data_IF_145468773783
#
_entry.id   IF_145468773783
#
_cell.length_a   1.000
_cell.length_b   1.000
_cell.length_c   1.000
_cell.angle_alpha   90.00
_cell.angle_beta   90.00
_cell.angle_gamma   90.00
#
_symmetry.space_group_name_H-M   'P 1'
#
loop_
_entity.id
_entity.type
_entity.pdbx_description
1 polymer ?
#
# COMPACT_ATOMS: atom_id res chain seq x y z
N UNK A 1 42.56 18.09 20.91
CA UNK A 1 42.21 16.87 20.64
C UNK A 1 41.05 16.38 20.35
N UNK A 2 41.03 15.44 20.09
CA UNK A 2 39.92 14.48 19.18
C UNK A 2 39.50 13.89 20.65
N UNK A 3 38.21 13.12 21.22
CA UNK A 3 37.67 13.41 21.89
C UNK A 3 37.38 11.33 21.67
N UNK A 4 37.81 10.81 22.99
CA UNK A 4 37.89 9.04 23.01
C UNK A 4 36.73 8.47 22.97
N UNK A 5 35.16 9.01 22.45
CA UNK A 5 34.03 8.63 21.97
C UNK A 5 34.07 7.50 20.90
N UNK A 6 33.83 6.58 20.92
CA UNK A 6 33.56 5.16 19.99
C UNK A 6 33.08 5.69 18.63
N UNK A 7 33.20 5.45 17.33
CA UNK A 7 32.12 5.40 16.26
C UNK A 7 30.49 5.51 16.49
N UNK A 8 29.91 6.84 17.33
CA UNK A 8 28.62 6.75 17.40
C UNK A 8 27.68 7.30 16.00
N UNK A 9 26.74 7.16 16.59
CA UNK A 9 25.71 7.38 15.41
C UNK A 9 25.79 8.58 15.54
N UNK A 10 25.82 9.95 14.03
CA UNK A 10 26.34 11.53 14.01
C UNK A 10 24.69 11.70 13.77
N UNK A 11 24.59 13.18 13.47
CA UNK A 11 23.38 13.63 13.47
C UNK A 11 22.87 13.05 11.58
N UNK A 12 24.12 12.99 10.95
CA UNK A 12 23.06 12.59 9.55
C UNK A 12 22.73 10.83 9.88
N UNK A 13 23.35 10.31 10.76
CA UNK A 13 22.87 8.65 10.99
C UNK A 13 22.00 8.97 11.32
N UNK A 14 21.57 10.23 12.57
CA UNK A 14 19.84 9.65 13.16
C UNK A 14 19.19 10.09 12.37
N UNK A 15 19.26 11.34 11.24
CA UNK A 15 18.39 11.08 10.24
C UNK A 15 17.98 10.31 9.30
N UNK A 16 18.82 9.48 8.95
CA UNK A 16 18.40 8.17 7.98
C UNK A 16 17.77 7.35 8.49
N UNK A 17 18.50 6.48 9.84
CA UNK A 17 17.83 6.21 10.69
C UNK A 17 15.97 6.25 10.63
N UNK A 18 15.80 7.67 11.67
CA UNK A 18 14.63 8.19 11.34
C UNK A 18 14.02 7.95 10.41
N UNK A 19 14.44 8.46 8.84
CA UNK A 19 13.48 8.16 7.92
C UNK A 19 13.04 6.37 7.50
N UNK A 20 14.05 5.81 7.80
CA UNK A 20 14.18 4.28 7.23
C UNK A 20 12.89 3.95 8.54
N UNK A 21 12.82 4.56 9.95
CA UNK A 21 11.68 3.83 10.42
C UNK A 21 10.07 4.07 9.88
N UNK A 22 10.29 5.36 9.63
CA UNK A 22 8.75 6.11 9.10
C UNK A 22 8.54 5.66 7.98
N UNK A 23 9.44 5.65 7.24
CA UNK A 23 9.44 4.43 5.71
C UNK A 23 8.67 3.45 5.68
N UNK A 24 9.41 2.69 6.80
CA UNK A 24 8.72 1.03 7.31
C UNK A 24 7.56 1.53 8.01
N UNK A 25 7.28 2.25 8.71
CA UNK A 25 5.81 2.03 9.19
C UNK A 25 4.76 2.31 8.22
N UNK A 26 5.01 3.48 7.23
CA UNK A 26 3.76 3.56 5.88
C UNK A 26 4.29 2.75 5.19
N UNK A 27 5.61 2.08 4.58
CA UNK A 27 5.20 0.85 3.51
C UNK A 27 5.15 -0.98 3.75
N UNK A 28 5.15 -0.79 5.08
CA UNK A 28 5.24 -2.21 6.07
C UNK A 28 3.81 -2.87 6.73
N UNK A 29 3.47 -1.50 7.02
CA UNK A 29 2.23 -1.60 7.84
C UNK A 29 0.64 -0.68 7.52
N UNK A 30 0.95 0.77 7.60
CA UNK A 30 0.09 1.30 7.49
C UNK A 30 -0.47 0.89 5.96
N UNK A 31 0.20 1.26 4.79
CA UNK A 31 -0.67 1.19 3.30
C UNK A 31 -0.97 -0.37 3.29
N UNK A 32 -0.14 -1.63 3.78
CA UNK A 32 -0.81 -2.71 3.63
C UNK A 32 -1.91 -2.81 4.50
N UNK A 33 -1.84 -2.84 5.48
CA UNK A 33 -3.43 -2.69 6.48
C UNK A 33 -4.40 -1.96 5.87
N UNK A 34 -4.04 -1.10 5.34
CA UNK A 34 -5.96 -0.23 4.69
C UNK A 34 -5.95 -1.28 3.32
N UNK A 35 -5.28 -1.95 2.99
CA UNK A 35 -5.26 -2.48 1.80
C UNK A 35 -6.34 -3.75 2.26
N UNK A 36 -5.49 -4.11 2.78
CA UNK A 36 -6.45 -5.73 3.99
C UNK A 36 -7.37 -4.84 4.48
N UNK A 37 -7.39 -4.08 5.18
CA UNK A 37 -8.89 -3.77 5.61
C UNK A 37 -10.09 -3.75 4.52
N UNK A 38 -9.64 -2.82 3.62
CA UNK A 38 -10.28 -2.51 2.26
C UNK A 38 -10.78 -3.85 1.76
N UNK A 39 -10.00 -5.17 1.82
CA UNK A 39 -10.32 -6.40 1.08
C UNK A 39 -11.25 -7.16 2.03
N UNK A 40 -10.55 -7.19 2.73
CA UNK A 40 -11.84 -8.33 4.01
C UNK A 40 -12.53 -8.15 4.56
N UNK A 41 -12.87 -6.57 5.08
CA UNK A 41 -13.62 -6.12 5.96
C UNK A 41 -14.52 -4.92 5.66
N UNK A 42 -14.68 -5.16 3.84
CA UNK A 42 -16.29 -4.32 3.30
C UNK A 42 -17.17 -4.56 3.70
N UNK A 43 -17.72 -5.91 4.41
CA UNK A 43 -18.83 -6.02 4.75
C UNK A 43 -19.12 -5.43 6.24
N UNK A 44 -18.57 -4.92 6.74
CA UNK A 44 -18.22 -4.32 8.00
C UNK A 44 -18.91 -2.82 8.06
N UNK A 45 -19.56 -2.60 8.75
CA UNK A 45 -19.39 -1.06 8.90
C UNK A 45 -18.44 -0.10 9.01
N UNK A 46 -17.58 -0.17 10.11
CA UNK A 46 -16.20 0.07 10.34
C UNK A 46 -14.60 0.35 9.53
N UNK A 47 -15.37 -0.64 8.21
CA UNK A 47 -14.15 -0.88 7.27
C UNK A 47 -13.73 0.41 7.06
N UNK A 48 -14.31 1.33 6.00
CA UNK A 48 -14.22 2.37 5.08
C UNK A 48 -13.73 3.51 6.37
N UNK A 49 -14.02 3.84 7.45
CA UNK A 49 -13.04 4.68 8.69
C UNK A 49 -12.28 4.16 9.30
N UNK A 50 -11.80 2.66 9.18
CA UNK A 50 -10.66 2.15 9.00
C UNK A 50 -9.46 2.32 8.32
N UNK A 51 -10.15 2.26 6.92
CA UNK A 51 -9.60 2.32 5.60
C UNK A 51 -8.70 3.93 5.82
N UNK A 52 -9.52 4.55 5.93
CA UNK A 52 -9.28 5.86 5.48
C UNK A 52 -8.12 6.60 7.06
N UNK A 53 -8.53 6.32 7.82
CA UNK A 53 -7.25 6.30 9.31
C UNK A 53 -6.21 5.88 8.65
N UNK A 54 -6.13 4.26 8.50
CA UNK A 54 -4.48 3.59 8.01
C UNK A 54 -3.79 4.26 6.94
N UNK A 55 -5.15 5.12 5.86
CA UNK A 55 -4.49 6.25 4.58
C UNK A 55 -3.77 7.56 5.18
N UNK A 56 -4.73 8.25 5.91
CA UNK A 56 -4.17 9.46 6.74
C UNK A 56 -2.86 9.02 7.53
N UNK A 57 -2.51 7.76 7.74
CA UNK A 57 -1.15 7.77 9.23
C UNK A 57 -0.25 7.34 8.29
N UNK A 58 -0.53 7.00 6.87
CA UNK A 58 0.56 6.49 5.59
C UNK A 58 0.79 7.67 5.43
N UNK A 59 -0.22 8.60 4.48
CA UNK A 59 0.07 10.31 4.10
C UNK A 59 1.16 10.76 5.61
N UNK A 60 0.74 10.53 6.33
CA UNK A 60 1.55 11.58 7.79
C UNK A 60 3.09 10.54 7.45
N UNK A 61 3.15 9.56 7.24
CA UNK A 61 4.49 8.95 8.03
C UNK A 61 5.33 9.62 6.38
N UNK A 62 4.34 9.35 5.30
CA UNK A 62 5.15 10.28 3.99
C UNK A 62 5.69 11.55 4.17
N UNK A 63 4.87 12.10 4.57
CA UNK A 63 5.27 13.43 4.61
C UNK A 63 6.51 13.49 5.82
N UNK A 64 6.49 13.14 6.74
CA UNK A 64 7.62 12.96 7.76
C UNK A 64 8.80 12.12 7.14
N UNK A 65 8.62 11.17 6.96
CA UNK A 65 10.18 10.27 6.22
C UNK A 65 10.72 10.86 5.00
N UNK A 66 9.89 11.75 4.59
CA UNK A 66 10.18 12.50 2.82
C UNK A 66 10.74 14.11 3.52
N UNK A 67 10.29 14.65 4.30
CA UNK A 67 10.98 15.56 5.03
C UNK A 67 12.26 15.45 5.57
N UNK A 68 12.60 14.04 6.96
CA UNK A 68 13.68 13.60 7.64
C UNK A 68 14.52 13.60 5.76
N UNK A 69 14.63 12.84 4.79
CA UNK A 69 15.34 12.61 3.97
C UNK A 69 15.72 13.44 3.57
N UNK A 70 15.14 14.69 2.89
CA UNK A 70 15.29 16.38 2.39
C UNK A 70 16.19 16.87 3.37
N UNK A 71 16.33 16.92 4.58
CA UNK A 71 17.30 17.21 5.55
C UNK A 71 18.62 16.48 5.17
N UNK A 72 18.42 14.75 5.85
CA UNK A 72 19.72 14.23 5.69
C UNK A 72 20.65 14.69 4.55
N UNK A 73 20.05 14.75 3.59
CA UNK A 73 21.16 15.28 2.14
C UNK A 73 21.35 16.17 2.54
N UNK A 74 21.05 17.09 2.76
CA UNK A 74 21.26 18.42 3.22
C UNK A 74 22.42 18.27 4.40
N UNK A 75 22.55 17.37 4.95
CA UNK A 75 23.27 17.39 6.08
C UNK A 75 24.13 16.67 5.88
N UNK A 76 24.40 16.13 5.31
CA UNK A 76 25.84 15.23 4.40
C UNK A 76 26.37 15.82 3.55
N UNK A 77 25.61 17.14 3.16
CA UNK A 77 26.32 17.67 1.92
C UNK A 77 26.58 17.54 0.74
N UNK A 78 25.63 16.61 -0.11
CA UNK A 78 25.05 15.99 -1.23
C UNK A 78 23.95 16.44 -1.87
N UNK A 79 23.88 18.04 -1.77
CA UNK A 79 23.62 18.53 -2.72
C UNK A 79 21.78 18.33 -3.20
N UNK A 80 21.50 18.06 -4.49
CA UNK A 80 20.02 17.82 -4.79
C UNK A 80 20.68 16.29 -5.13
N UNK A 81 19.97 15.19 -5.11
CA UNK A 81 20.65 13.56 -5.37
C UNK A 81 19.96 13.50 -6.44
N UNK A 82 18.32 14.32 -7.18
CA UNK A 82 18.09 13.74 -8.16
C UNK A 82 18.38 14.50 -9.84
N UNK A 83 19.32 14.83 -9.47
CA UNK A 83 20.09 15.40 -11.07
C UNK A 83 21.49 15.71 -10.77
N UNK A 84 21.96 15.52 -11.92
CA UNK A 84 23.64 15.51 -12.08
C UNK A 84 24.94 14.33 -11.49
N UNK A 85 26.00 14.72 -11.40
CA UNK A 85 27.08 13.09 -10.86
C UNK A 85 26.61 12.47 -9.70
N UNK A 86 25.76 13.33 -8.64
CA UNK A 86 25.29 12.51 -7.58
C UNK A 86 24.30 12.39 -7.15
N UNK A 87 23.41 11.78 -8.55
CA UNK A 87 22.30 10.98 -9.20
C UNK A 87 22.18 9.81 -8.21
N UNK A 88 20.83 9.68 -7.39
CA UNK A 88 20.65 8.36 -6.83
C UNK A 88 19.15 7.58 -7.03
N UNK A 89 19.05 6.66 -7.85
CA UNK A 89 18.35 6.14 -8.13
C UNK A 89 17.08 5.94 -6.83
N UNK A 90 17.44 5.25 -5.59
CA UNK A 90 16.20 5.05 -4.38
C UNK A 90 15.81 6.37 -4.59
N UNK A 91 16.51 7.70 -4.41
CA UNK A 91 16.33 9.14 -4.48
C UNK A 91 14.65 9.54 -5.35
N UNK A 92 14.81 9.03 -6.34
CA UNK A 92 14.39 9.32 -7.57
C UNK A 92 12.47 8.56 -7.31
N UNK A 93 13.27 7.10 -6.96
CA UNK A 93 12.09 6.61 -6.60
C UNK A 93 10.97 7.08 -5.33
N UNK A 94 11.86 7.49 -4.47
CA UNK A 94 11.40 7.97 -2.89
C UNK A 94 10.58 9.32 -3.90
N UNK A 95 10.70 9.99 -4.35
CA UNK A 95 10.17 11.28 -4.58
C UNK A 95 8.84 11.00 -5.71
N UNK A 96 9.19 9.45 -7.06
CA UNK A 96 8.26 9.16 -7.74
C UNK A 96 7.09 8.50 -6.75
N UNK A 97 7.31 7.90 -5.47
CA UNK A 97 6.58 7.18 -4.73
C UNK A 97 5.89 8.35 -3.67
N UNK A 98 6.33 9.29 -3.53
CA UNK A 98 5.67 11.08 -2.40
C UNK A 98 4.73 11.16 -3.54
N UNK A 99 4.77 11.67 -4.69
CA UNK A 99 4.08 12.05 -5.78
C UNK A 99 2.83 11.40 -5.84
N UNK A 100 3.10 9.57 -6.12
CA UNK A 100 1.63 9.17 -6.53
C UNK A 100 0.85 9.05 -5.30
N UNK A 101 1.64 8.60 -4.33
CA UNK A 101 0.75 8.64 -2.95
C UNK A 101 -0.19 9.55 -2.90
N UNK A 102 0.42 11.00 -2.75
CA UNK A 102 -0.62 12.28 -3.09
C UNK A 102 -2.02 11.99 -4.39
N UNK A 103 -1.50 11.41 -5.33
CA UNK A 103 -2.53 11.40 -6.33
C UNK A 103 -2.94 10.09 -6.11
N UNK A 104 -3.04 9.24 -5.53
CA UNK A 104 -4.01 8.03 -4.55
C UNK A 104 -4.71 8.54 -3.50
N UNK A 105 -4.48 9.61 -2.35
CA UNK A 105 -5.03 10.35 -1.56
C UNK A 105 -6.73 11.10 -2.75
N UNK A 106 -6.05 11.65 -3.47
CA UNK A 106 -6.81 12.77 -4.15
C UNK A 106 -7.86 11.49 -5.21
N UNK A 107 -7.52 10.29 -5.53
CA UNK A 107 -7.70 9.51 -6.13
C UNK A 107 -8.81 8.76 -5.20
N UNK A 108 -8.74 8.34 -3.71
CA UNK A 108 -9.84 7.91 -2.96
C UNK A 108 -10.84 9.04 -2.91
N UNK A 109 -10.61 10.10 -2.51
CA UNK A 109 -11.58 10.97 -2.41
C UNK A 109 -12.46 11.25 -3.33
N UNK A 110 -11.91 11.39 -4.61
CA UNK A 110 -12.82 10.78 -5.85
C UNK A 110 -13.80 10.12 -6.22
N UNK A 111 -13.32 9.02 -5.71
CA UNK A 111 -13.55 7.62 -5.90
C UNK A 111 -14.85 7.80 -4.49
N UNK A 112 -14.31 7.93 -3.71
CA UNK A 112 -15.86 8.05 -2.91
C UNK A 112 -17.01 8.83 -3.31
N UNK A 113 -17.02 10.10 -4.01
CA UNK A 113 -17.92 11.02 -4.12
C UNK A 113 -18.86 10.54 -5.32
N UNK A 114 -18.55 9.30 -5.92
CA UNK A 114 -18.91 8.29 -7.78
C UNK A 114 -19.77 7.21 -6.84
N UNK A 115 -20.27 7.53 -5.66
CA UNK A 115 -21.21 6.56 -4.87
C UNK A 115 -23.03 6.15 -5.83
N UNK A 116 -22.94 5.85 -6.53
CA UNK A 116 -24.48 6.04 -6.86
C UNK A 116 -25.26 5.09 -5.79
N UNK A 117 -26.50 5.24 -5.31
CA UNK A 117 -27.35 4.92 -4.13
C UNK A 117 -27.78 3.20 -4.79
N UNK A 118 -27.30 2.50 -5.73
CA UNK A 118 -27.94 1.36 -5.74
C UNK A 118 -26.87 0.79 -5.90
N UNK A 119 -25.64 0.68 -5.60
CA UNK A 119 -24.37 0.18 -5.78
C UNK A 119 -23.85 -1.17 -4.54
N UNK A 120 -25.02 -1.64 -3.58
CA UNK A 120 -24.87 -2.49 -2.92
C UNK A 120 -23.95 -3.70 -3.45
N UNK A 121 -23.23 -3.56 -4.19
CA UNK A 121 -22.08 -4.53 -4.06
C UNK A 121 -20.97 -5.62 -3.10
N UNK A 122 -22.01 -6.29 -2.33
CA UNK A 122 -21.27 -7.37 -1.30
C UNK A 122 -20.36 -8.06 -1.91
N UNK A 123 -19.26 -7.73 -3.50
CA UNK A 123 -18.21 -8.24 -3.67
C UNK A 123 -17.22 -6.94 -3.49
N UNK A 124 -16.65 -8.22 -2.44
CA UNK A 124 -15.29 -7.91 -2.11
C UNK A 124 -13.77 -7.03 -3.20
N UNK A 125 -14.43 -7.56 -4.52
CA UNK A 125 -13.44 -7.24 -5.47
C UNK A 125 -14.18 -5.77 -6.35
N UNK A 126 -13.65 -5.27 -6.79
CA UNK A 126 -13.96 -4.53 -7.95
C UNK A 126 -13.87 -5.54 -9.08
N UNK A 127 -14.88 -6.66 -8.86
CA UNK A 127 -15.02 -7.22 -10.31
C UNK A 127 -15.63 -6.75 -11.41
N UNK A 128 -14.74 -7.04 -12.64
CA UNK A 128 -15.23 -6.32 -13.90
C UNK A 128 -16.49 -6.38 -14.12
N UNK A 129 -17.27 -7.20 -13.85
CA UNK A 129 -18.68 -7.65 -13.65
C UNK A 129 -19.32 -6.85 -12.60
N UNK A 130 -19.06 -5.50 -11.65
CA UNK A 130 -19.48 -4.78 -10.86
C UNK A 130 -19.92 -3.68 -11.90
N UNK A 131 -20.98 -3.19 -11.89
CA UNK A 131 -21.23 -1.69 -12.28
C UNK A 131 -20.78 -0.48 -11.41
N UNK A 132 -19.15 -0.52 -11.41
CA UNK A 132 -18.37 0.82 -10.56
C UNK A 132 -18.16 1.50 -11.52
N UNK A 133 -17.82 2.74 -10.71
CA UNK A 133 -17.56 3.81 -11.74
C UNK A 133 -15.85 3.45 -12.08
N UNK A 134 -15.26 3.42 -13.36
CA UNK A 134 -14.03 3.56 -13.46
C UNK A 134 -12.98 3.84 -12.98
N UNK A 135 -13.44 5.02 -11.88
CA UNK A 135 -12.29 5.50 -11.13
C UNK A 135 -12.57 5.19 -9.44
N UNK A 136 -13.15 4.13 -9.28
CA UNK A 136 -12.98 3.35 -8.22
C UNK A 136 -12.05 1.84 -8.41
N UNK A 137 -12.28 1.21 -9.88
CA UNK A 137 -11.30 0.77 -10.15
C UNK A 137 -10.20 0.62 -10.61
N UNK A 138 -9.74 2.53 -10.94
CA UNK A 138 -8.48 2.73 -10.66
C UNK A 138 -7.55 3.36 -9.51
N UNK A 139 -8.51 3.78 -8.77
CA UNK A 139 -7.72 3.80 -7.61
C UNK A 139 -7.28 2.81 -6.64
N UNK A 140 -8.41 1.52 -6.82
CA UNK A 140 -7.85 0.36 -6.50
C UNK A 140 -6.81 -0.15 -6.90
N UNK A 141 -6.52 -0.39 -8.28
CA UNK A 141 -5.19 -0.70 -9.10
C UNK A 141 -3.65 -0.03 -8.89
N UNK A 142 -4.46 1.34 -8.64
CA UNK A 142 -3.35 2.50 -8.92
C UNK A 142 -2.94 2.66 -7.16
N UNK A 143 -3.22 2.25 -6.26
CA UNK A 143 -3.00 1.66 -4.67
C UNK A 143 -2.25 0.45 -4.59
N UNK A 144 -2.28 -0.72 -5.13
CA UNK A 144 -1.81 -1.94 -5.44
C UNK A 144 -0.16 -1.33 -6.09
N UNK A 145 -0.66 -0.83 -6.69
CA UNK A 145 0.69 -0.18 -7.85
C UNK A 145 1.66 0.61 -6.67
N UNK A 146 0.66 1.41 -6.52
CA UNK A 146 1.99 2.77 -5.48
C UNK A 146 2.72 1.45 -4.32
N UNK A 147 1.18 0.68 -3.17
CA UNK A 147 2.15 -0.68 -2.44
C UNK A 147 3.29 -1.23 -3.00
N UNK A 148 3.33 -1.71 -3.91
CA UNK A 148 4.38 -2.32 -4.85
C UNK A 148 5.48 -1.55 -5.39
N UNK A 149 5.82 -0.33 -5.76
CA UNK A 149 6.69 0.93 -5.12
C UNK A 149 6.87 1.01 -3.85
N UNK A 150 6.70 1.18 -3.07
CA UNK A 150 6.87 1.48 -1.62
C UNK A 150 7.87 0.22 -1.00
N UNK A 151 7.14 -1.47 -1.35
CA UNK A 151 8.40 -2.39 -1.64
C UNK A 151 9.59 -2.20 -2.06
N UNK A 152 9.40 -1.75 -2.93
CA UNK A 152 10.61 -1.39 -4.02
C UNK A 152 11.71 -0.41 -2.74
N UNK A 153 10.94 0.76 -2.71
CA UNK A 153 11.52 1.71 -1.97
C UNK A 153 12.34 1.50 -0.85
N UNK A 154 11.60 0.56 0.30
CA UNK A 154 11.94 -0.33 1.31
C UNK A 154 13.50 -1.02 1.04
N UNK A 155 13.35 -1.48 -0.49
CA UNK A 155 14.16 -2.74 -0.78
C UNK A 155 15.87 -1.89 -1.48
N UNK A 156 15.30 -0.80 -2.24
CA UNK A 156 16.38 -0.37 -2.68
C UNK A 156 17.08 1.14 -1.24
N UNK A 157 16.37 1.21 -0.31
CA UNK A 157 17.00 2.04 1.21
C UNK A 157 18.10 1.19 1.71
N UNK A 158 17.20 -0.36 2.11
CA UNK A 158 18.25 -1.26 2.29
C UNK A 158 19.43 -1.90 1.60
N UNK A 159 19.16 -1.53 0.58
CA UNK A 159 20.74 -1.31 -0.24
C UNK A 159 21.50 -0.64 -0.10
N UNK A 160 21.09 0.58 -0.22
CA UNK A 160 22.19 2.40 -0.14
C UNK A 160 22.36 1.98 0.81
N UNK A 161 21.85 1.81 2.45
CA UNK A 161 22.22 1.71 3.51
C UNK A 161 23.93 1.96 3.47
N UNK A 162 24.33 0.57 3.02
CA UNK A 162 25.77 0.74 3.02
C UNK A 162 26.59 1.46 2.60
N UNK A 163 26.13 2.31 1.73
CA UNK A 163 26.95 3.67 1.44
C UNK A 163 26.26 4.98 1.98
N UNK A 164 25.08 5.38 2.55
CA UNK A 164 24.79 6.44 2.94
C UNK A 164 24.87 6.52 4.54
N UNK A 165 25.44 5.80 5.22
CA UNK A 165 25.88 5.48 6.75
C UNK A 165 27.06 6.32 7.26
N UNK A 166 26.97 7.14 7.71
CA UNK A 166 28.29 7.78 8.27
C UNK A 166 29.13 6.66 9.42
N UNK A 167 28.28 6.35 10.14
CA UNK A 167 28.87 5.25 11.13
C UNK A 167 29.47 4.17 10.12
N UNK A 168 29.14 3.60 8.93
CA UNK A 168 30.03 3.16 8.41
C UNK A 168 29.28 1.43 8.86
N UNK A 169 27.60 1.49 9.25
CA UNK A 169 27.72 0.60 9.50
C UNK A 169 26.60 -0.93 8.57
N UNK A 170 26.36 -1.56 8.62
CA UNK A 170 26.43 -3.27 7.85
C UNK A 170 24.78 -3.14 8.17
N UNK A 171 23.88 -3.39 7.27
CA UNK A 171 22.10 -3.39 7.67
C UNK A 171 22.30 -5.17 8.22
N UNK A 172 21.75 -5.25 9.14
CA UNK A 172 22.14 -6.66 9.48
C UNK A 172 21.26 -7.70 8.78
N UNK A 173 21.46 -9.06 8.85
CA UNK A 173 20.73 -9.75 7.46
C UNK A 173 19.28 -10.22 8.37
N UNK A 174 18.84 -9.86 9.31
CA UNK A 174 18.03 -10.07 10.22
C UNK A 174 16.89 -9.14 9.94
N UNK A 175 17.16 -7.99 9.28
CA UNK A 175 16.49 -7.06 8.32
C UNK A 175 15.81 -7.39 7.27
N UNK A 176 17.02 -8.12 6.74
CA UNK A 176 16.64 -8.17 5.06
C UNK A 176 15.39 -9.75 4.84
N UNK A 177 15.94 -10.75 6.12
CA UNK A 177 15.12 -11.75 6.18
C UNK A 177 13.48 -11.18 6.47
N UNK A 178 13.48 -9.86 7.78
CA UNK A 178 12.47 -9.75 7.94
C UNK A 178 11.96 -9.14 6.98
N UNK A 179 12.38 -8.20 6.33
CA UNK A 179 11.61 -7.61 4.95
C UNK A 179 11.07 -8.55 3.85
N UNK A 180 11.69 -9.67 3.81
CA UNK A 180 10.94 -10.75 2.85
C UNK A 180 9.93 -11.47 3.05
N UNK A 181 10.17 -11.52 4.78
CA UNK A 181 9.30 -12.55 5.23
C UNK A 181 7.78 -11.86 5.55
N UNK A 182 7.64 -10.14 5.82
CA UNK A 182 6.82 -9.79 6.15
C UNK A 182 6.04 -9.08 4.81
N UNK A 183 6.45 -8.84 3.69
CA UNK A 183 6.60 -8.78 2.12
C UNK A 183 5.51 -9.93 1.87
N UNK A 184 6.17 -11.17 1.69
CA UNK A 184 5.78 -12.67 1.59
C UNK A 184 4.55 -12.52 2.14
N UNK A 185 4.56 -12.17 3.86
CA UNK A 185 2.93 -12.73 4.50
C UNK A 185 2.12 -11.96 3.90
N UNK A 186 2.31 -10.22 3.51
CA UNK A 186 1.58 -9.08 2.74
C UNK A 186 0.56 -9.70 1.49
N UNK A 187 2.03 -10.38 0.53
CA UNK A 187 1.66 -10.68 -0.22
C UNK A 187 0.63 -11.67 -0.30
N UNK A 188 1.05 -12.89 0.45
CA UNK A 188 0.28 -14.02 0.45
C UNK A 188 -1.44 -13.87 1.14
N UNK A 189 -1.35 -13.55 2.02
CA UNK A 189 -2.65 -12.47 2.67
C UNK A 189 -3.77 -11.89 1.61
N UNK A 190 -3.30 -10.95 0.75
CA UNK A 190 -3.69 -10.35 -0.56
C UNK A 190 -4.29 -11.37 -1.32
N UNK A 191 -3.59 -12.43 -1.55
CA UNK A 191 -3.40 -13.43 -3.01
C UNK A 191 -4.89 -14.71 -2.16
N UNK A 192 -4.36 -14.71 -0.70
CA UNK A 192 -5.60 -15.60 -0.14
C UNK A 192 -6.82 -15.33 -0.88
N UNK A 193 -6.87 -13.57 -0.42
CA UNK A 193 -8.31 -13.23 -0.56
C UNK A 193 -8.78 -13.63 -2.24
N UNK A 194 -8.05 -13.42 -3.15
CA UNK A 194 -8.24 -13.99 -4.19
C UNK A 194 -9.10 -15.71 -4.65
N UNK A 195 -8.43 -16.54 -3.87
CA UNK A 195 -8.98 -17.64 -3.87
C UNK A 195 -9.89 -18.24 -3.20
N UNK A 196 -10.30 -17.75 -1.87
CA UNK A 196 -11.47 -17.67 -0.88
C UNK A 196 -12.50 -17.07 -1.74
N UNK A 197 -12.58 -16.14 -3.01
CA UNK A 197 -13.53 -15.47 -3.69
C UNK A 197 -14.29 -16.47 -4.81
N UNK A 198 -12.81 -16.98 -5.41
CA UNK A 198 -13.03 -17.86 -6.64
C UNK A 198 -13.86 -19.01 -5.57
N UNK A 199 -13.65 -20.00 -4.95
CA UNK A 199 -14.48 -20.74 -4.26
C UNK A 199 -15.80 -20.72 -3.29
N UNK A 200 -15.79 -18.84 -3.19
CA UNK A 200 -17.72 -18.83 -2.79
C UNK A 200 -18.35 -18.69 -3.54
N UNK A 201 -17.77 -18.13 -5.27
CA UNK A 201 -18.34 -17.75 -6.03
C UNK A 201 -19.07 -18.97 -6.82
N UNK A 202 -18.67 -19.96 -7.03
CA UNK A 202 -19.10 -21.53 -7.28
C UNK A 202 -19.71 -22.06 -6.77
N UNK A 203 -19.94 -21.99 -5.40
CA UNK A 203 -20.93 -22.46 -4.01
C UNK A 203 -22.18 -21.99 -4.38
N UNK A 204 -22.17 -20.52 -5.15
CA UNK A 204 -23.62 -19.48 -5.39
C UNK A 204 -24.18 -19.92 -6.66
N UNK A 205 -23.53 -20.63 -7.78
CA UNK A 205 -24.10 -20.80 -8.88
C UNK A 205 -24.90 -22.09 -8.51
N UNK A 206 -23.97 -23.00 -8.23
CA UNK A 206 -25.12 -24.35 -7.71
C UNK A 206 -26.31 -24.31 -6.81
N UNK A 207 -26.82 -23.19 -6.11
CA UNK A 207 -27.65 -23.51 -5.35
C UNK A 207 -28.95 -22.51 -6.13
N UNK A 208 -28.66 -21.65 -7.01
CA UNK A 208 -29.94 -21.20 -8.14
C UNK A 208 -30.07 -21.80 -9.12
N UNK A 209 -29.52 -23.26 -9.80
CA UNK A 209 -29.47 -23.92 -10.52
C UNK A 209 -30.35 -25.05 -9.84
N UNK A 210 -30.57 -24.84 -8.87
CA UNK A 210 -31.14 -26.43 -8.12
C UNK A 210 -32.25 -26.19 -7.29
N UNK A 211 -32.94 -24.84 -8.02
CA UNK A 211 -34.66 -24.73 -8.07
C UNK A 211 -35.17 -25.07 -9.17
N UNK A 212 -35.74 -25.53 -9.27
CA UNK A 212 -36.80 -25.74 -10.15
C UNK A 212 -37.88 -24.44 -10.23
N UNK A 213 -37.79 -23.85 -11.37
CA UNK A 213 -38.88 -22.79 -11.78
C UNK A 213 -40.34 -23.22 -11.97
N UNK A 214 -41.22 -24.03 -10.43
CA UNK A 214 -42.51 -24.70 -10.80
C UNK A 214 -43.31 -23.49 -11.18
N UNK A 215 -43.05 -23.18 -12.20
CA UNK A 215 -44.25 -22.44 -13.00
C UNK A 215 -44.34 -22.71 -14.70
N UNK A 216 -44.66 -24.14 -14.39
CA UNK A 216 -45.63 -24.28 -15.54
C UNK A 216 -46.88 -25.44 -15.25
N UNK A 217 -47.57 -24.64 -15.17
CA UNK A 217 -49.55 -25.21 -15.45
C UNK A 217 -49.77 -24.08 -14.52
N UNK A 218 -50.94 -22.92 -15.40
CA UNK A 218 -52.07 -23.29 -15.42
C UNK A 218 -52.82 -22.59 -16.74
N UNK A 219 -52.66 -23.02 -18.30
CA UNK A 219 -53.27 -22.50 -19.54
C UNK A 219 -54.78 -22.93 -19.32
N UNK A 220 -55.41 -22.18 -19.35
CA UNK A 220 -57.23 -22.04 -19.40
C UNK A 220 -57.38 -20.76 -20.38
N UNK A 221 -57.79 -21.16 -21.69
CA UNK A 221 -58.21 -19.74 -22.54
C UNK A 221 -59.64 -19.66 -22.36
N UNK A 222 -59.71 -18.16 -23.03
CA UNK A 222 -60.56 -17.38 -23.00
C UNK A 222 -62.41 -18.04 -22.91
N UNK A 223 -63.37 -17.65 -22.74
CA UNK A 223 -64.62 -16.62 -23.20
C UNK A 223 -64.61 -15.85 -22.20
#
# INVERSE_FOLDING_TARGET
MPDATGPGFDYHDTLIIAHAVFASMAALITAPAAILVARYFRSRTWWFKAHIILQIVTVAFTIIFFTISTVAVASGGHGTQFVGPKKDPHHDLGLAIAILLWVEAIFGVAAHYTHTAHAITRGAFPTIKAKKSPLRHLHAWYGIFVAGLLYAGIKTGIDEWNMVADSGTLVPRGIEIAFWVIFALELAAYVIGWFLEAFRGERKSHMISDHPTDEEKDGTPSI
#
